data_IF_792368954690
#
_entry.id   IF_792368954690
#
_cell.length_a   1.000
_cell.length_b   1.000
_cell.length_c   1.000
_cell.angle_alpha   90.00
_cell.angle_beta   90.00
_cell.angle_gamma   90.00
#
_symmetry.space_group_name_H-M   'P 1'
#
loop_
_entity.id
_entity.type
_entity.pdbx_description
1 polymer ?
#
# COMPACT_ATOMS: atom_id res chain seq x y z
N UNK A 1 31.81 -39.16 -0.46
CA UNK A 1 31.06 -39.71 -0.78
C UNK A 1 29.74 -38.75 -0.66
N UNK A 2 29.22 -38.11 -1.30
CA UNK A 2 28.08 -37.41 -1.47
C UNK A 2 27.50 -35.88 -2.50
N UNK A 3 27.40 -36.87 -3.49
CA UNK A 3 27.33 -36.34 -4.79
C UNK A 3 26.46 -36.93 -5.78
N UNK A 4 25.42 -37.12 -6.01
CA UNK A 4 24.42 -38.20 -6.83
C UNK A 4 22.80 -38.07 -6.60
N UNK A 5 22.26 -37.45 -6.32
CA UNK A 5 20.79 -37.05 -6.16
C UNK A 5 20.43 -35.90 -7.03
N UNK A 6 21.02 -34.96 -7.72
CA UNK A 6 20.49 -34.05 -8.35
C UNK A 6 20.14 -34.33 -10.03
N UNK A 7 20.62 -34.93 -10.40
CA UNK A 7 20.85 -35.28 -11.70
C UNK A 7 19.28 -36.39 -12.70
N UNK A 8 18.66 -37.13 -11.59
CA UNK A 8 17.59 -37.51 -12.39
C UNK A 8 16.16 -37.27 -12.53
N UNK A 9 15.93 -35.92 -11.77
CA UNK A 9 14.67 -35.15 -11.83
C UNK A 9 14.53 -34.16 -13.57
N UNK A 10 16.02 -34.01 -14.24
CA UNK A 10 15.69 -33.14 -15.46
C UNK A 10 15.57 -34.43 -16.32
N UNK A 11 16.10 -35.11 -16.31
CA UNK A 11 15.97 -36.49 -17.49
C UNK A 11 14.50 -37.20 -17.19
N UNK A 12 13.90 -36.82 -16.55
CA UNK A 12 12.87 -37.59 -16.30
C UNK A 12 11.13 -36.74 -17.30
N UNK A 13 12.06 -35.37 -17.54
CA UNK A 13 10.93 -34.40 -18.30
C UNK A 13 11.04 -34.85 -19.85
N UNK A 14 12.66 -35.38 -20.15
CA UNK A 14 12.75 -35.54 -21.61
C UNK A 14 12.01 -36.49 -22.51
N UNK A 15 11.49 -37.45 -21.30
CA UNK A 15 10.44 -38.97 -21.47
C UNK A 15 8.99 -38.72 -21.53
N UNK A 16 8.79 -37.53 -21.13
CA UNK A 16 6.98 -37.55 -20.33
C UNK A 16 6.54 -36.47 -21.32
N UNK A 17 6.13 -36.54 -23.04
CA UNK A 17 5.07 -35.80 -22.93
C UNK A 17 4.99 -34.39 -24.05
N UNK A 18 4.68 -34.61 -25.16
CA UNK A 18 4.27 -33.82 -26.19
C UNK A 18 3.37 -32.45 -25.95
N UNK A 19 3.06 -32.24 -24.51
CA UNK A 19 2.92 -31.34 -24.36
C UNK A 19 3.05 -29.75 -24.15
N UNK A 20 1.71 -28.79 -24.30
CA UNK A 20 2.30 -27.69 -24.36
C UNK A 20 2.86 -26.82 -23.12
N UNK A 21 3.74 -25.96 -23.02
CA UNK A 21 4.37 -25.83 -21.57
C UNK A 21 3.18 -24.34 -21.21
N UNK A 22 3.26 -24.24 -19.69
CA UNK A 22 2.52 -23.63 -18.87
C UNK A 22 2.74 -22.56 -18.66
N UNK A 23 2.21 -20.95 -18.32
CA UNK A 23 3.10 -19.71 -17.74
C UNK A 23 3.45 -20.68 -16.65
N UNK A 24 3.49 -20.94 -15.33
CA UNK A 24 4.21 -20.93 -14.41
C UNK A 24 5.56 -22.24 -14.56
N UNK A 25 5.32 -22.46 -15.70
CA UNK A 25 6.65 -23.68 -15.66
C UNK A 25 7.51 -22.95 -16.98
N UNK A 26 7.16 -22.09 -17.56
CA UNK A 26 8.09 -21.68 -18.49
C UNK A 26 8.69 -19.91 -17.31
N UNK A 27 8.02 -19.29 -16.33
CA UNK A 27 9.00 -18.55 -15.53
C UNK A 27 9.39 -19.10 -14.47
N UNK A 28 9.34 -20.52 -14.01
CA UNK A 28 10.07 -21.57 -13.41
C UNK A 28 11.06 -22.12 -13.67
N UNK A 29 11.53 -22.26 -15.26
CA UNK A 29 12.47 -22.55 -16.10
C UNK A 29 12.91 -21.27 -16.43
N UNK A 30 12.73 -20.08 -16.62
CA UNK A 30 13.77 -18.78 -16.58
C UNK A 30 14.38 -18.27 -15.29
N UNK A 31 13.66 -18.41 -14.47
CA UNK A 31 14.28 -18.39 -13.23
C UNK A 31 15.24 -19.27 -12.54
N UNK A 32 15.36 -20.95 -13.09
CA UNK A 32 16.32 -21.63 -12.50
C UNK A 32 17.35 -21.89 -13.91
N UNK A 33 18.83 -22.16 -13.30
CA UNK A 33 19.86 -22.11 -13.52
C UNK A 33 19.65 -23.51 -14.56
N UNK A 34 19.13 -23.89 -14.56
CA UNK A 34 18.95 -25.99 -15.17
C UNK A 34 18.91 -25.87 -16.81
N UNK A 35 18.61 -24.82 -17.60
CA UNK A 35 18.63 -24.43 -18.84
C UNK A 35 18.68 -23.44 -19.75
N UNK A 36 19.73 -23.51 -20.70
CA UNK A 36 20.06 -22.45 -21.06
C UNK A 36 18.72 -21.69 -21.85
N UNK A 37 19.03 -20.10 -22.42
CA UNK A 37 17.24 -19.51 -22.45
C UNK A 37 17.60 -19.94 -24.17
N UNK A 38 18.52 -20.80 -25.02
CA UNK A 38 18.30 -21.60 -26.44
C UNK A 38 17.63 -22.33 -26.13
N UNK A 39 18.02 -23.16 -25.27
CA UNK A 39 17.63 -24.69 -24.66
C UNK A 39 16.01 -24.98 -24.91
N UNK A 40 15.55 -23.49 -23.64
CA UNK A 40 14.46 -23.06 -23.68
C UNK A 40 13.48 -22.51 -25.14
N UNK A 41 14.38 -22.24 -25.75
CA UNK A 41 13.85 -20.98 -26.99
C UNK A 41 13.60 -22.43 -27.90
N UNK A 42 13.99 -23.54 -28.11
CA UNK A 42 13.92 -25.11 -28.77
C UNK A 42 12.97 -25.78 -28.26
N UNK A 43 12.59 -25.72 -26.73
CA UNK A 43 11.56 -26.47 -26.34
C UNK A 43 10.10 -25.85 -26.57
N UNK A 44 9.87 -24.70 -26.27
CA UNK A 44 8.74 -23.58 -26.67
C UNK A 44 8.94 -23.77 -28.21
N UNK A 45 9.53 -23.63 -28.70
CA UNK A 45 9.45 -24.17 -30.07
C UNK A 45 8.76 -25.28 -30.60
N UNK A 46 9.27 -26.54 -30.62
CA UNK A 46 8.64 -27.44 -30.15
C UNK A 46 7.20 -28.32 -29.32
N UNK A 47 7.49 -27.56 -27.87
CA UNK A 47 6.18 -27.94 -27.63
C UNK A 47 4.78 -26.91 -27.92
N UNK A 48 5.43 -25.59 -28.19
CA UNK A 48 4.41 -24.62 -27.78
C UNK A 48 3.42 -24.29 -26.70
N UNK A 49 3.00 -23.17 -26.19
CA UNK A 49 2.00 -22.60 -25.10
C UNK A 49 1.11 -22.61 -25.10
N UNK A 50 0.45 -22.87 -23.53
CA UNK A 50 -1.01 -23.02 -23.35
C UNK A 50 -1.81 -21.87 -23.08
N UNK A 51 -1.30 -20.83 -22.96
CA UNK A 51 -1.46 -19.42 -23.07
C UNK A 51 -1.00 -18.83 -24.08
N UNK A 52 -1.82 -17.39 -24.34
CA UNK A 52 -1.85 -16.89 -25.22
C UNK A 52 -1.44 -15.78 -24.69
N UNK A 53 0.05 -14.87 -24.97
CA UNK A 53 1.19 -14.34 -24.25
C UNK A 53 1.06 -12.81 -24.73
N UNK A 54 0.56 -11.98 -23.66
CA UNK A 54 0.53 -10.51 -23.35
C UNK A 54 1.71 -10.49 -23.73
N UNK A 55 1.62 -8.66 -24.19
CA UNK A 55 2.88 -7.82 -24.23
C UNK A 55 3.76 -7.63 -22.58
N UNK A 56 2.56 -7.55 -21.21
CA UNK A 56 3.34 -8.35 -20.13
C UNK A 56 4.11 -9.14 -20.05
N UNK A 57 3.38 -10.12 -20.45
CA UNK A 57 4.14 -11.07 -20.51
C UNK A 57 5.82 -11.48 -21.10
N UNK A 58 5.81 -10.97 -22.42
CA UNK A 58 7.22 -10.81 -22.97
C UNK A 58 8.28 -9.79 -22.36
N UNK A 59 7.44 -8.88 -22.09
CA UNK A 59 8.37 -7.63 -20.57
C UNK A 59 9.02 -8.55 -19.36
N UNK A 60 7.78 -9.36 -18.56
CA UNK A 60 8.25 -10.13 -17.60
C UNK A 60 9.57 -11.44 -18.09
N UNK A 61 9.08 -12.15 -19.08
CA UNK A 61 10.43 -13.03 -19.72
C UNK A 61 11.76 -12.24 -19.54
N UNK A 62 11.25 -11.20 -20.36
CA UNK A 62 13.19 -10.40 -20.83
C UNK A 62 13.42 -10.36 -19.37
N UNK A 63 12.77 -9.85 -18.44
CA UNK A 63 13.28 -9.37 -17.00
C UNK A 63 13.76 -10.59 -16.53
N UNK A 64 13.09 -11.63 -17.02
CA UNK A 64 13.57 -13.12 -16.29
C UNK A 64 14.80 -13.74 -17.07
N UNK A 65 15.41 -13.08 -17.61
CA UNK A 65 16.29 -13.28 -18.21
C UNK A 65 16.50 -14.39 -19.73
N UNK A 66 14.88 -14.04 -20.61
CA UNK A 66 14.85 -14.63 -21.72
C UNK A 66 15.25 -13.81 -22.64
N UNK A 67 15.85 -14.46 -23.70
CA UNK A 67 16.62 -13.31 -24.83
C UNK A 67 15.96 -13.31 -25.75
N UNK A 68 16.53 -12.91 -26.98
CA UNK A 68 15.87 -12.21 -28.11
C UNK A 68 15.20 -14.10 -28.90
N UNK A 69 15.83 -14.87 -28.75
CA UNK A 69 15.53 -15.73 -29.50
C UNK A 69 14.52 -16.55 -29.16
N UNK A 70 14.53 -16.88 -28.02
CA UNK A 70 13.33 -17.02 -26.63
C UNK A 70 12.08 -16.26 -26.80
N UNK A 71 12.37 -14.87 -27.09
CA UNK A 71 11.05 -13.86 -27.20
C UNK A 71 10.34 -14.18 -28.72
N UNK A 72 11.70 -14.47 -29.34
CA UNK A 72 10.67 -14.64 -30.61
C UNK A 72 10.09 -16.31 -31.08
N UNK A 73 10.72 -17.35 -30.10
CA UNK A 73 10.08 -18.47 -29.92
C UNK A 73 8.54 -18.80 -29.79
N UNK A 74 8.67 -17.48 -28.85
CA UNK A 74 6.91 -17.35 -27.82
C UNK A 74 5.84 -16.91 -29.06
N UNK A 75 6.45 -15.90 -29.47
CA UNK A 75 5.76 -15.12 -31.07
C UNK A 75 5.79 -16.62 -32.02
N UNK A 76 6.53 -16.78 -32.61
CA UNK A 76 6.40 -17.89 -33.56
C UNK A 76 4.94 -19.03 -33.21
N UNK A 77 5.26 -19.41 -31.71
CA UNK A 77 4.22 -20.05 -31.33
C UNK A 77 2.71 -19.43 -31.03
N UNK A 78 2.55 -18.35 -30.56
CA UNK A 78 1.48 -17.52 -30.68
C UNK A 78 0.64 -17.60 -31.86
N UNK A 79 1.59 -16.98 -32.88
CA UNK A 79 0.80 -16.76 -34.29
C UNK A 79 0.19 -18.55 -34.94
N UNK A 80 1.27 -19.33 -34.44
CA UNK A 80 0.45 -20.62 -35.01
C UNK A 80 -0.71 -21.14 -34.25
N UNK A 81 -0.61 -20.97 -33.59
CA UNK A 81 -1.88 -21.15 -32.45
C UNK A 81 -3.34 -20.27 -33.25
N UNK A 82 -2.86 -18.76 -33.41
CA UNK A 82 -3.82 -18.23 -33.63
C UNK A 82 -4.23 -18.48 -35.23
N UNK A 83 -3.44 -18.90 -36.45
CA UNK A 83 -3.76 -19.58 -37.01
C UNK A 83 -4.79 -21.07 -37.14
N UNK A 84 -4.28 -21.97 -36.31
CA UNK A 84 -5.04 -23.33 -35.99
C UNK A 84 -6.26 -22.56 -35.58
N UNK A 85 -6.75 -21.68 -34.72
CA UNK A 85 -7.73 -21.14 -33.96
C UNK A 85 -9.10 -20.89 -35.29
N UNK A 86 -8.15 -19.70 -36.49
CA UNK A 86 -8.70 -19.65 -37.57
C UNK A 86 -9.28 -20.56 -38.11
N UNK A 87 -8.71 -21.76 -38.38
CA UNK A 87 -9.16 -22.79 -39.22
C UNK A 87 -10.34 -23.55 -38.64
N UNK A 88 -10.45 -23.81 -37.48
CA UNK A 88 -11.37 -24.93 -36.51
C UNK A 88 -12.73 -23.90 -36.79
N UNK A 89 -12.39 -22.54 -36.31
CA UNK A 89 -13.86 -21.58 -36.65
C UNK A 89 -14.67 -21.61 -37.80
N UNK A 90 -13.61 -21.78 -39.15
CA UNK A 90 -13.62 -22.27 -40.18
C UNK A 90 -14.58 -23.25 -40.52
N UNK A 91 -14.15 -24.48 -40.09
CA UNK A 91 -15.03 -25.74 -40.11
C UNK A 91 -16.03 -25.99 -39.55
N UNK A 92 -16.46 -24.95 -38.41
CA UNK A 92 -17.35 -25.12 -37.51
C UNK A 92 -19.02 -24.94 -38.02
N UNK A 93 -18.10 -23.82 -39.47
CA UNK A 93 -19.20 -22.38 -40.04
C UNK A 93 -19.77 -23.33 -41.19
N UNK A 94 -18.84 -24.78 -41.59
CA UNK A 94 -19.64 -25.05 -43.04
C UNK A 94 -20.44 -26.28 -42.74
N UNK A 95 -20.77 -27.05 -41.36
CA UNK A 95 -21.90 -27.69 -40.89
C UNK A 95 -23.17 -27.30 -40.33
N UNK A 96 -23.42 -26.19 -39.95
CA UNK A 96 -24.88 -25.74 -40.63
C UNK A 96 -25.35 -24.87 -40.93
N UNK A 97 -26.52 -25.82 -41.74
CA UNK A 97 -27.56 -25.23 -42.80
C UNK A 97 -28.73 -24.00 -42.43
N UNK A 98 -28.46 -22.97 -42.54
CA UNK A 98 -29.66 -22.19 -41.98
C UNK A 98 -31.18 -21.84 -43.03
N UNK A 99 -31.83 -21.61 -42.47
CA UNK A 99 -32.91 -21.54 -43.62
C UNK A 99 -33.36 -20.22 -44.06
N UNK A 100 -33.43 -19.96 -45.00
CA UNK A 100 -33.67 -19.04 -45.62
C UNK A 100 -34.63 -17.28 -45.23
N UNK A 101 -33.74 -16.45 -44.90
CA UNK A 101 -33.83 -15.03 -44.34
C UNK A 101 -34.59 -14.11 -45.47
N UNK A 102 -35.57 -13.19 -45.86
CA UNK A 102 -35.69 -12.47 -46.28
C UNK A 102 -34.86 -11.44 -47.05
N UNK A 103 -34.85 -10.57 -48.08
CA UNK A 103 -33.54 -9.50 -48.47
C UNK A 103 -33.16 -8.53 -47.64
N UNK A 104 -32.56 -8.37 -46.60
CA UNK A 104 -31.63 -7.22 -46.02
C UNK A 104 -32.31 -6.17 -46.55
N UNK A 105 -32.45 -4.75 -46.18
CA UNK A 105 -32.87 -3.16 -45.60
C UNK A 105 -31.50 -2.81 -46.12
N UNK A 106 -31.01 -1.80 -47.15
CA UNK A 106 -30.26 -1.17 -47.38
C UNK A 106 -29.30 -0.97 -46.23
N UNK A 107 -27.62 -0.69 -46.34
CA UNK A 107 -26.84 -0.38 -45.02
C UNK A 107 -26.66 1.22 -44.90
N UNK A 108 -27.17 1.33 -43.24
CA UNK A 108 -26.81 2.32 -42.67
C UNK A 108 -25.18 2.28 -42.88
N UNK A 109 -24.51 3.61 -43.05
CA UNK A 109 -23.08 3.78 -43.20
C UNK A 109 -22.47 3.50 -41.90
N UNK A 110 -21.32 2.17 -42.00
CA UNK A 110 -20.43 1.89 -40.84
C UNK A 110 -19.91 3.30 -40.50
N UNK A 111 -20.17 3.46 -38.87
CA UNK A 111 -19.82 4.29 -38.13
C UNK A 111 -18.19 3.93 -37.89
N UNK A 112 -17.04 4.90 -38.03
CA UNK A 112 -15.80 4.57 -38.10
C UNK A 112 -15.72 4.05 -36.68
N UNK A 113 -14.08 3.13 -36.80
CA UNK A 113 -13.68 2.19 -35.38
C UNK A 113 -13.04 3.52 -34.71
N UNK A 114 -13.77 3.65 -33.24
CA UNK A 114 -13.12 4.57 -32.46
C UNK A 114 -11.77 5.02 -32.31
N UNK A 115 -11.15 5.95 -32.45
CA UNK A 115 -9.59 6.31 -32.03
C UNK A 115 -9.21 6.03 -31.05
N UNK A 116 -7.91 5.27 -30.92
CA UNK A 116 -7.41 4.96 -29.24
C UNK A 116 -7.01 6.19 -28.35
N UNK A 117 -7.54 6.38 -27.20
CA UNK A 117 -8.14 7.34 -26.01
C UNK A 117 -6.97 8.34 -26.30
N UNK A 118 -7.10 9.45 -26.91
CA UNK A 118 -5.90 10.56 -26.98
C UNK A 118 -5.87 11.29 -25.42
N UNK A 119 -4.70 11.86 -24.95
CA UNK A 119 -4.12 11.84 -23.69
C UNK A 119 -5.05 13.40 -23.17
N UNK A 120 -5.69 13.91 -23.94
CA UNK A 120 -6.34 15.25 -23.82
C UNK A 120 -7.73 14.53 -23.86
N UNK A 121 -8.35 13.95 -23.89
CA UNK A 121 -9.44 13.75 -23.34
C UNK A 121 -9.69 13.77 -21.81
N UNK A 122 -8.91 13.18 -20.60
CA UNK A 122 -9.05 12.79 -19.46
C UNK A 122 -9.16 14.26 -18.61
N UNK A 123 -9.04 15.41 -19.27
CA UNK A 123 -8.85 16.79 -17.97
C UNK A 123 -10.15 16.82 -17.76
N UNK A 124 -11.29 16.73 -17.38
CA UNK A 124 -12.55 16.54 -16.92
C UNK A 124 -12.74 15.59 -15.65
N UNK A 125 -12.01 14.74 -15.51
CA UNK A 125 -11.95 13.43 -15.05
C UNK A 125 -11.64 14.18 -13.75
N UNK A 126 -12.27 13.57 -12.57
CA UNK A 126 -12.02 13.49 -11.01
C UNK A 126 -12.77 13.01 -9.64
N UNK A 127 -12.24 13.23 -8.73
CA UNK A 127 -13.28 12.46 -7.48
C UNK A 127 -14.61 13.43 -7.71
N UNK A 128 -15.35 12.55 -7.75
CA UNK A 128 -16.86 12.73 -7.79
C UNK A 128 -17.91 11.94 -6.11
N UNK A 129 -16.90 11.41 -5.50
CA UNK A 129 -17.48 10.98 -4.07
C UNK A 129 -16.43 10.41 -3.46
N UNK A 130 -16.94 10.40 -2.12
CA UNK A 130 -15.94 9.52 -1.19
C UNK A 130 -15.09 10.17 -1.02
N UNK A 131 -14.59 11.47 -1.14
CA UNK A 131 -13.91 12.40 -0.51
C UNK A 131 -13.85 13.25 0.83
N UNK A 132 -12.90 13.47 1.63
CA UNK A 132 -13.48 14.57 2.44
C UNK A 132 -13.70 14.07 3.73
N UNK A 133 -13.51 12.28 4.04
CA UNK A 133 -14.13 11.46 4.92
C UNK A 133 -13.02 11.75 6.31
N UNK A 134 -13.51 10.89 7.10
CA UNK A 134 -12.65 11.47 8.44
C UNK A 134 -12.86 10.02 9.25
N UNK A 135 -11.60 9.21 9.81
CA UNK A 135 -11.67 8.04 9.93
C UNK A 135 -10.61 8.18 10.90
N UNK A 136 -10.49 6.91 12.37
CA UNK A 136 -9.64 6.57 12.98
C UNK A 136 -8.21 5.98 12.39
N UNK A 137 -6.86 6.25 12.37
CA UNK A 137 -5.70 5.03 12.10
C UNK A 137 -6.56 3.82 11.63
N UNK A 138 -5.75 3.48 10.84
CA UNK A 138 -5.49 2.09 10.27
C UNK A 138 -6.86 1.69 9.91
N UNK A 139 -7.80 2.51 10.05
CA UNK A 139 -9.45 2.31 9.75
C UNK A 139 -10.02 2.49 8.24
N UNK A 140 -10.71 1.14 7.91
CA UNK A 140 -11.12 1.42 6.06
C UNK A 140 -12.44 2.60 6.52
N UNK A 141 -12.16 3.39 5.32
CA UNK A 141 -13.20 4.52 5.00
C UNK A 141 -15.15 3.42 5.06
N UNK A 142 -15.95 4.46 5.58
CA UNK A 142 -17.37 3.66 4.84
C UNK A 142 -17.71 4.07 3.92
N UNK A 143 -17.30 4.82 3.36
CA UNK A 143 -18.12 5.33 1.45
C UNK A 143 -16.41 4.79 1.06
N UNK A 144 -17.01 4.19 -0.27
CA UNK A 144 -15.79 3.87 -1.39
C UNK A 144 -15.45 5.06 -1.89
N UNK A 145 -14.31 5.41 -2.37
CA UNK A 145 -13.84 6.46 -2.88
C UNK A 145 -14.27 6.36 -4.75
N UNK A 146 -15.36 7.52 -5.14
CA UNK A 146 -15.59 7.27 -6.71
C UNK A 146 -14.74 8.12 -7.40
N UNK A 147 -13.92 7.80 -8.64
CA UNK A 147 -13.48 8.69 -9.33
C UNK A 147 -14.07 8.13 -10.92
N UNK A 148 -14.64 9.44 -11.68
CA UNK A 148 -15.15 9.83 -12.54
C UNK A 148 -14.16 9.95 -14.00
N UNK A 149 -13.88 9.75 -14.97
CA UNK A 149 -13.19 9.73 -16.48
C UNK A 149 -14.08 10.37 -17.04
N UNK A 150 -14.15 11.60 -17.72
CA UNK A 150 -14.42 12.15 -18.58
C UNK A 150 -13.55 12.96 -20.22
N UNK A 151 -13.90 13.04 -21.29
CA UNK A 151 -13.20 13.23 -22.13
C UNK A 151 -13.13 14.82 -21.81
N UNK A 152 -12.75 15.75 -22.81
CA UNK A 152 -12.13 17.04 -23.32
C UNK A 152 -13.66 17.58 -23.17
N UNK A 153 -14.52 17.09 -23.79
CA UNK A 153 -15.67 18.06 -24.30
C UNK A 153 -17.19 17.45 -23.31
N UNK A 154 -16.90 16.68 -22.00
CA UNK A 154 -17.24 16.07 -20.80
C UNK A 154 -18.08 14.62 -21.24
N UNK A 155 -17.94 14.05 -22.56
CA UNK A 155 -18.55 12.42 -22.43
C UNK A 155 -17.38 11.52 -21.59
N UNK A 156 -18.74 10.18 -21.09
CA UNK A 156 -17.65 9.50 -20.00
C UNK A 156 -17.06 8.88 -20.67
N UNK A 157 -15.78 8.46 -20.12
CA UNK A 157 -14.75 7.18 -20.84
C UNK A 157 -14.95 6.22 -19.84
N UNK A 158 -15.56 5.27 -20.55
CA UNK A 158 -15.42 3.47 -20.29
C UNK A 158 -14.45 3.17 -20.69
N UNK A 159 -14.37 2.08 -19.43
CA UNK A 159 -12.81 0.73 -19.78
C UNK A 159 -11.23 1.66 -19.96
N UNK A 160 -11.56 2.52 -19.10
CA UNK A 160 -9.87 3.46 -18.99
C UNK A 160 -9.21 3.03 -17.58
N UNK A 161 -8.39 2.73 -17.56
CA UNK A 161 -7.71 2.17 -16.34
C UNK A 161 -7.28 3.70 -15.63
N UNK A 162 -7.50 3.58 -14.36
CA UNK A 162 -7.08 4.15 -13.47
C UNK A 162 -6.36 3.80 -12.58
N UNK A 163 -5.13 4.34 -11.98
CA UNK A 163 -4.21 4.55 -11.03
C UNK A 163 -4.77 4.97 -9.95
N UNK A 164 -3.98 4.42 -8.67
CA UNK A 164 -4.29 4.91 -7.20
C UNK A 164 -3.25 5.01 -6.59
N UNK A 165 -2.58 6.32 -6.19
CA UNK A 165 -1.63 6.04 -4.91
C UNK A 165 -2.14 6.53 -3.93
N UNK A 166 -1.74 6.35 -2.62
CA UNK A 166 -1.94 6.70 -1.60
C UNK A 166 -0.90 7.42 -0.72
N UNK A 167 -1.11 8.45 -0.24
CA UNK A 167 -0.55 8.91 1.14
C UNK A 167 -0.80 8.86 2.02
N UNK A 168 -0.11 8.15 3.39
CA UNK A 168 -1.05 7.82 4.66
C UNK A 168 -2.33 7.27 4.27
N UNK A 169 -1.96 6.33 3.28
CA UNK A 169 -3.76 5.61 2.68
C UNK A 169 -3.25 4.60 1.84
N UNK A 170 -3.67 3.41 2.13
CA UNK A 170 -3.58 2.00 1.18
C UNK A 170 -4.99 2.11 0.39
N UNK A 171 -5.09 2.05 -0.85
CA UNK A 171 -5.96 2.07 -1.95
C UNK A 171 -6.50 0.48 -1.95
N UNK A 172 -7.47 -0.41 -2.50
CA UNK A 172 -7.75 -1.34 -2.51
C UNK A 172 -9.18 -1.64 -3.92
N UNK A 173 -8.83 -1.88 -5.08
CA UNK A 173 -7.69 -2.34 -5.64
C UNK A 173 -6.61 -1.07 -5.96
N UNK A 174 -5.37 -1.06 -6.25
CA UNK A 174 -4.48 0.48 -6.67
C UNK A 174 -4.96 0.54 -8.39
N UNK A 175 -5.00 -0.28 -8.89
CA UNK A 175 -5.76 -0.35 -10.49
C UNK A 175 -7.04 -0.45 -10.63
N UNK A 176 -8.01 0.02 -11.51
CA UNK A 176 -9.25 -0.64 -11.84
C UNK A 176 -9.50 0.37 -12.72
N UNK A 177 -10.32 -0.45 -13.85
CA UNK A 177 -10.82 0.32 -14.94
C UNK A 177 -12.44 0.99 -14.62
N UNK A 178 -12.82 1.85 -15.31
CA UNK A 178 -13.79 2.36 -15.81
C UNK A 178 -15.39 1.62 -15.65
N UNK A 179 -16.06 1.95 -15.24
CA UNK A 179 -17.40 0.92 -15.68
C UNK A 179 -18.08 1.98 -16.82
N UNK A 180 -19.11 1.51 -17.45
CA UNK A 180 -20.01 2.05 -18.58
C UNK A 180 -20.42 3.27 -18.22
N UNK A 181 -20.77 3.69 -17.12
CA UNK A 181 -20.93 5.48 -16.55
C UNK A 181 -19.58 6.27 -16.36
N UNK A 182 -18.25 5.68 -17.21
CA UNK A 182 -17.08 6.22 -17.15
C UNK A 182 -16.40 6.17 -15.18
N UNK A 183 -17.11 5.74 -14.41
CA UNK A 183 -17.04 5.29 -13.09
C UNK A 183 -15.88 4.48 -12.70
N UNK A 184 -15.18 4.83 -11.52
CA UNK A 184 -14.41 3.40 -10.69
C UNK A 184 -14.63 3.51 -9.33
N UNK A 185 -15.24 2.49 -8.96
CA UNK A 185 -15.22 2.61 -7.01
C UNK A 185 -13.44 2.03 -6.43
N UNK A 186 -13.29 2.86 -5.46
CA UNK A 186 -12.28 1.60 -4.79
C UNK A 186 -12.31 1.84 -3.43
N UNK A 187 -12.22 0.92 -2.56
CA UNK A 187 -11.93 1.26 -0.67
C UNK A 187 -10.46 2.28 -0.88
N UNK A 188 -10.74 2.53 0.40
CA UNK A 188 -9.15 3.20 1.15
C UNK A 188 -9.43 3.14 2.58
N UNK A 189 -8.32 2.47 3.06
CA UNK A 189 -7.95 2.22 4.34
C UNK A 189 -7.20 3.38 5.05
N UNK A 190 -7.24 3.96 5.49
CA UNK A 190 -6.08 5.05 6.50
C UNK A 190 -5.06 4.77 6.94
N UNK A 191 -3.95 5.51 6.77
CA UNK A 191 -2.69 4.94 7.13
C UNK A 191 -2.62 4.89 8.71
N UNK A 192 -1.64 4.77 9.75
CA UNK A 192 -1.40 5.36 10.91
C UNK A 192 -1.01 6.11 11.16
N UNK A 193 -0.58 7.43 10.76
CA UNK A 193 -0.66 8.79 11.03
C UNK A 193 -1.69 9.39 11.02
N UNK A 194 -1.91 10.31 12.36
CA UNK A 194 -2.58 11.58 12.67
C UNK A 194 -2.57 12.28 11.36
N UNK A 195 -3.29 13.27 10.76
CA UNK A 195 -3.26 14.29 10.18
C UNK A 195 -4.37 13.80 9.26
N UNK A 196 -3.22 14.58 8.20
CA UNK A 196 -3.88 14.66 6.44
C UNK A 196 -3.23 13.31 6.05
N UNK A 197 -4.23 12.56 4.93
CA UNK A 197 -4.49 11.08 4.05
C UNK A 197 -4.92 11.76 2.75
N UNK A 198 -3.98 11.76 1.26
CA UNK A 198 -4.32 12.01 0.48
C UNK A 198 -4.26 10.78 -0.23
N UNK A 199 -5.58 10.82 -1.33
CA UNK A 199 -5.90 9.57 -2.35
C UNK A 199 -5.57 10.67 -3.64
N UNK A 200 -4.10 9.90 -4.49
CA UNK A 200 -3.90 10.90 -6.28
C UNK A 200 -4.38 9.82 -7.12
N UNK A 201 -5.34 9.92 -8.39
CA UNK A 201 -5.82 9.04 -9.08
C UNK A 201 -5.18 9.59 -10.57
N UNK A 202 -4.75 8.86 -11.18
CA UNK A 202 -4.01 8.84 -12.44
C UNK A 202 -4.41 8.32 -13.52
N UNK A 203 -4.77 8.88 -14.85
CA UNK A 203 -5.78 8.24 -16.13
C UNK A 203 -4.89 8.83 -17.17
N UNK A 204 -4.05 7.96 -18.12
CA UNK A 204 -3.09 8.75 -18.63
C UNK A 204 -2.07 10.05 -17.86
N UNK A 205 -1.87 10.99 -18.47
CA UNK A 205 -1.29 11.94 -18.06
C UNK A 205 -2.33 12.76 -16.95
N UNK A 206 -3.59 12.95 -16.85
CA UNK A 206 -4.12 13.88 -15.80
C UNK A 206 -3.83 13.21 -14.47
N UNK A 207 -3.80 13.95 -13.32
CA UNK A 207 -3.81 13.35 -12.03
C UNK A 207 -4.44 14.54 -11.18
N UNK A 208 -5.24 13.50 -10.33
CA UNK A 208 -6.07 14.46 -9.49
C UNK A 208 -6.01 13.94 -8.32
N UNK A 209 -6.00 15.13 -7.03
CA UNK A 209 -5.69 14.37 -5.90
C UNK A 209 -7.29 15.07 -4.60
N UNK A 210 -7.73 13.86 -3.87
CA UNK A 210 -8.18 14.14 -2.78
C UNK A 210 -7.84 13.57 -1.49
N UNK A 211 -8.26 14.84 -0.30
CA UNK A 211 -7.61 14.92 0.80
C UNK A 211 -8.58 13.79 2.11
N UNK A 212 -8.03 13.21 2.71
CA UNK A 212 -8.92 12.55 4.37
C UNK A 212 -7.98 13.02 5.44
N UNK A 213 -8.99 13.13 6.61
CA UNK A 213 -8.78 13.36 7.37
C UNK A 213 -8.45 12.27 8.36
N UNK A 214 -7.32 12.04 9.30
CA UNK A 214 -6.83 10.76 9.99
C UNK A 214 -7.03 11.24 11.13
N UNK A 215 -7.74 10.75 12.34
CA UNK A 215 -8.07 10.49 13.40
C UNK A 215 -7.29 10.32 14.09
N UNK A 216 -6.40 10.31 15.33
CA UNK A 216 -5.92 9.71 16.31
C UNK A 216 -7.00 8.20 16.91
N UNK A 217 -6.38 7.09 17.00
CA UNK A 217 -7.22 6.38 18.08
C UNK A 217 -7.80 6.08 19.41
N UNK A 218 -8.26 5.82 20.20
CA UNK A 218 -8.25 5.71 21.81
C UNK A 218 -6.90 5.47 22.29
N UNK A 219 -6.97 6.61 23.04
CA UNK A 219 -5.21 6.93 24.26
C UNK A 219 -4.64 5.24 24.78
N UNK A 220 -3.84 5.02 24.36
CA UNK A 220 -3.11 3.33 24.89
C UNK A 220 -2.21 3.69 25.73
N UNK A 221 -1.53 4.94 25.66
CA UNK A 221 -0.05 5.02 26.47
C UNK A 221 -0.10 6.47 26.79
N UNK A 222 0.54 6.95 27.84
CA UNK A 222 1.06 8.37 28.17
C UNK A 222 2.22 8.12 28.13
N UNK A 223 2.84 9.02 27.17
CA UNK A 223 4.26 9.56 27.08
C UNK A 223 4.60 10.85 28.03
N UNK A 224 5.45 10.54 28.48
CA UNK A 224 6.25 11.23 29.50
C UNK A 224 7.43 11.82 28.83
N UNK A 225 7.88 13.48 28.55
CA UNK A 225 9.26 13.60 28.12
C UNK A 225 9.76 14.90 28.93
N UNK A 226 10.82 14.80 28.87
CA UNK A 226 11.84 16.10 29.14
C UNK A 226 12.64 16.55 28.28
N UNK A 227 12.43 17.41 27.99
CA UNK A 227 13.47 18.52 26.90
C UNK A 227 12.80 17.81 25.64
N UNK A 228 13.81 17.12 25.29
CA UNK A 228 13.44 16.77 23.73
C UNK A 228 13.58 14.55 24.42
N UNK A 229 13.50 14.41 25.48
CA UNK A 229 13.95 12.94 25.99
C UNK A 229 12.71 12.01 26.39
N UNK A 230 12.14 11.19 25.65
CA UNK A 230 11.22 10.59 26.27
C UNK A 230 11.40 10.12 27.43
N UNK A 231 11.08 9.97 28.76
CA UNK A 231 11.78 9.29 30.01
C UNK A 231 10.59 7.92 30.35
N UNK A 232 11.02 6.72 30.40
CA UNK A 232 10.32 5.45 31.07
C UNK A 232 10.84 4.94 32.30
N UNK A 233 10.42 4.90 33.39
CA UNK A 233 10.76 3.86 34.20
C UNK A 233 11.50 4.49 35.01
N UNK A 234 12.80 5.08 34.83
CA UNK A 234 13.63 5.57 35.75
C UNK A 234 14.06 7.31 35.06
N UNK A 235 14.48 8.10 35.68
CA UNK A 235 15.89 9.32 35.64
C UNK A 235 16.19 10.46 36.28
N UNK A 236 16.91 11.28 36.35
CA UNK A 236 17.44 11.87 37.49
C UNK A 236 17.32 13.10 37.13
N UNK A 237 16.87 13.96 38.20
CA UNK A 237 16.54 15.74 38.16
C UNK A 237 17.59 16.44 38.98
N UNK A 238 18.30 17.50 38.42
CA UNK A 238 19.25 18.18 39.67
C UNK A 238 18.85 18.59 40.59
N UNK A 239 19.33 18.52 42.28
CA UNK A 239 18.98 19.34 43.02
C UNK A 239 18.66 21.06 42.54
N UNK A 240 19.11 21.65 42.09
CA UNK A 240 18.98 23.23 42.19
C UNK A 240 18.14 23.64 41.15
N UNK A 241 17.41 22.77 40.60
CA UNK A 241 17.03 23.19 38.61
C UNK A 241 15.03 22.46 39.26
N UNK A 242 14.33 23.29 38.50
CA UNK A 242 12.78 23.29 38.14
C UNK A 242 12.93 22.62 36.78
N UNK A 243 11.87 21.36 36.93
CA UNK A 243 12.20 20.95 35.75
C UNK A 243 10.58 20.58 35.01
N UNK A 244 10.26 21.00 33.86
CA UNK A 244 9.26 20.28 33.35
C UNK A 244 8.93 19.40 32.11
N UNK A 245 8.46 18.48 33.25
CA UNK A 245 8.02 17.12 32.20
C UNK A 245 6.59 17.82 31.10
N UNK A 246 6.80 17.05 29.83
CA UNK A 246 5.67 17.48 28.78
C UNK A 246 5.01 15.98 29.08
N UNK A 247 3.79 16.01 28.76
CA UNK A 247 3.31 14.82 28.77
C UNK A 247 1.95 15.03 27.95
N UNK A 248 1.82 13.87 26.81
CA UNK A 248 1.40 13.91 26.07
C UNK A 248 0.32 12.02 25.97
N UNK A 249 -1.01 12.04 25.98
CA UNK A 249 -1.42 10.65 25.90
C UNK A 249 -1.23 9.92 24.11
N UNK A 250 -1.21 8.98 23.67
CA UNK A 250 -0.87 8.61 22.61
C UNK A 250 -1.76 6.87 22.31
N UNK A 251 -2.72 7.35 21.11
CA UNK A 251 -3.16 5.75 20.47
C UNK A 251 -1.87 4.58 20.26
N UNK A 252 -2.36 3.58 19.77
CA UNK A 252 -1.53 2.31 19.53
C UNK A 252 -0.47 2.25 18.88
N UNK A 253 -0.08 3.79 18.06
CA UNK A 253 0.47 4.04 16.28
C UNK A 253 1.43 5.54 17.10
N UNK A 254 1.28 5.81 18.41
CA UNK A 254 2.45 7.11 18.54
C UNK A 254 1.21 8.10 18.19
N UNK A 255 0.40 8.51 17.37
CA UNK A 255 -0.22 9.56 17.32
C UNK A 255 -0.34 10.33 18.94
N UNK A 256 -0.66 11.76 18.99
CA UNK A 256 -1.00 12.11 19.54
C UNK A 256 -2.26 12.53 19.96
N UNK A 257 -3.48 12.08 20.92
CA UNK A 257 -4.68 11.74 21.21
C UNK A 257 -5.00 13.11 22.33
N UNK A 258 -6.49 13.31 22.33
CA UNK A 258 -6.54 13.94 23.72
C UNK A 258 -6.35 14.08 25.00
N UNK A 259 -5.83 14.88 25.26
CA UNK A 259 -5.16 14.68 27.05
C UNK A 259 -5.95 14.96 28.02
N UNK A 260 -6.46 14.34 28.79
CA UNK A 260 -7.91 14.26 29.77
C UNK A 260 -7.17 14.52 31.41
N UNK A 261 -7.86 15.20 31.90
CA UNK A 261 -7.61 14.52 33.70
C UNK A 261 -5.88 14.52 33.91
N UNK A 262 -5.40 15.18 33.67
CA UNK A 262 -4.24 15.23 34.12
C UNK A 262 -3.82 15.61 35.37
N UNK A 263 -3.26 14.76 36.03
CA UNK A 263 -2.74 14.51 37.18
C UNK A 263 -1.55 13.92 37.46
N UNK A 264 -0.72 14.75 38.97
CA UNK A 264 0.51 13.85 39.27
C UNK A 264 0.29 13.70 40.53
N UNK A 265 1.76 12.94 41.31
CA UNK A 265 2.04 12.76 42.65
C UNK A 265 3.22 12.30 43.17
N UNK A 266 3.22 12.84 43.98
CA UNK A 266 4.68 11.90 44.14
C UNK A 266 4.30 11.33 45.65
N UNK A 267 5.65 9.77 45.64
CA UNK A 267 5.60 9.08 46.75
C UNK A 267 6.00 9.89 48.19
N UNK A 268 7.42 10.94 47.87
CA UNK A 268 7.75 11.66 49.14
C UNK A 268 7.80 12.47 48.74
N UNK A 269 7.15 13.52 49.03
CA UNK A 269 6.89 15.38 48.63
C UNK A 269 8.56 15.93 49.50
N UNK A 270 9.01 15.44 50.43
CA UNK A 270 10.52 15.48 50.74
C UNK A 270 11.06 15.79 50.01
N UNK A 271 11.67 14.95 49.09
CA UNK A 271 12.88 14.49 47.76
C UNK A 271 12.38 15.65 46.83
N UNK A 272 11.62 15.57 45.86
CA UNK A 272 10.84 16.55 44.86
C UNK A 272 9.26 17.04 45.49
N UNK A 273 8.61 17.93 44.97
CA UNK A 273 7.55 18.48 44.82
C UNK A 273 6.96 18.24 42.87
N UNK A 274 5.44 18.73 43.35
CA UNK A 274 4.91 18.84 41.98
C UNK A 274 4.48 20.34 42.04
N UNK A 275 4.95 21.19 41.43
CA UNK A 275 5.07 22.95 41.95
C UNK A 275 3.48 23.05 41.20
N UNK A 276 3.29 22.26 39.37
CA UNK A 276 2.25 23.07 38.63
C UNK A 276 1.80 21.95 37.53
N UNK A 277 0.64 22.02 37.29
CA UNK A 277 -0.30 20.94 36.41
C UNK A 277 -0.67 21.86 35.37
N UNK A 278 -0.13 22.25 34.29
CA UNK A 278 -1.34 22.79 33.19
C UNK A 278 -1.10 21.62 32.00
N UNK A 279 -2.57 22.10 31.30
CA UNK A 279 -2.64 21.09 30.72
C UNK A 279 -3.73 21.88 29.40
N UNK A 280 -3.36 21.32 27.94
CA UNK A 280 -4.20 21.85 26.28
C UNK A 280 -4.62 20.98 26.31
N UNK A 281 -5.10 20.85 25.01
CA UNK A 281 -5.66 20.07 24.15
C UNK A 281 -5.34 18.53 23.77
N UNK A 282 -4.08 18.70 24.06
CA UNK A 282 -3.27 17.17 23.81
C UNK A 282 -1.62 16.96 24.27
N UNK A 283 -1.26 18.11 24.92
CA UNK A 283 -0.26 18.01 25.64
C UNK A 283 -0.20 18.59 27.29
N UNK A 284 0.39 18.35 27.90
CA UNK A 284 0.35 18.56 29.27
C UNK A 284 1.75 18.96 30.16
N UNK A 285 1.86 19.79 31.41
CA UNK A 285 3.08 19.99 31.73
C UNK A 285 3.25 19.54 32.83
N UNK A 286 3.85 19.10 33.73
CA UNK A 286 3.95 18.51 34.82
C UNK A 286 5.65 19.19 35.77
N UNK A 287 5.62 20.82 36.47
CA UNK A 287 6.75 21.38 36.91
C UNK A 287 6.84 20.78 38.40
N UNK A 288 8.43 20.16 38.14
CA UNK A 288 8.47 19.75 39.43
C UNK A 288 9.48 20.65 39.91
N UNK A 289 10.40 20.48 41.31
CA UNK A 289 10.72 21.13 41.86
C UNK A 289 11.53 19.97 43.14
N UNK A 290 12.82 19.31 43.03
CA UNK A 290 13.52 18.99 44.24
C UNK A 290 13.58 20.01 45.22
N UNK A 291 14.02 19.57 46.53
CA UNK A 291 13.92 20.06 47.76
C UNK A 291 15.28 18.64 48.62
N UNK A 292 15.21 17.65 48.91
CA UNK A 292 16.50 16.80 49.01
C UNK A 292 16.67 15.68 48.51
N UNK A 293 18.32 15.15 48.62
CA UNK A 293 18.42 13.94 47.93
C UNK A 293 17.64 12.67 47.83
N UNK A 294 17.56 11.43 46.99
CA UNK A 294 16.78 10.40 46.90
C UNK A 294 16.18 9.79 45.98
N UNK A 295 15.68 8.93 46.90
CA UNK A 295 14.82 8.33 45.22
C UNK A 295 13.17 8.48 45.78
N UNK A 296 12.53 8.47 44.98
CA UNK A 296 10.94 8.52 45.21
C UNK A 296 10.52 8.08 43.91
N UNK A 297 9.03 7.78 43.78
CA UNK A 297 8.25 7.33 43.03
C UNK A 297 7.33 9.16 42.28
N UNK A 298 7.16 9.14 41.58
CA UNK A 298 5.98 10.03 40.50
C UNK A 298 5.38 9.10 39.92
N UNK A 299 3.92 9.16 40.51
CA UNK A 299 2.49 8.48 39.10
C UNK A 299 2.77 9.96 38.75
N UNK A 300 1.97 9.82 37.07
CA UNK A 300 1.25 10.59 36.30
C UNK A 300 0.18 10.19 35.72
N UNK A 301 -1.09 10.42 35.76
CA UNK A 301 -2.55 10.08 35.52
C UNK A 301 -3.04 10.76 34.46
N UNK A 302 -3.36 10.19 33.41
CA UNK A 302 -3.99 10.92 32.58
C UNK A 302 -5.26 10.24 31.52
N UNK A 303 -6.52 10.18 31.13
CA UNK A 303 -7.29 9.70 30.28
C UNK A 303 -7.64 8.59 30.98
N UNK A 304 -7.94 8.16 31.89
CA UNK A 304 -7.66 6.78 33.14
C UNK A 304 -6.39 5.90 32.85
N UNK A 305 -5.35 6.38 32.55
CA UNK A 305 -4.22 5.88 32.71
C UNK A 305 -3.27 5.88 33.64
N UNK A 306 -2.63 5.66 34.21
CA UNK A 306 -1.37 5.80 35.21
C UNK A 306 0.10 5.18 34.44
N UNK A 307 0.60 6.01 34.88
CA UNK A 307 2.30 5.78 34.18
C UNK A 307 3.12 6.47 35.61
N UNK A 308 4.06 4.89 35.74
CA UNK A 308 5.06 5.88 37.33
C UNK A 308 6.20 5.64 36.52
N UNK A 309 7.06 6.44 37.48
CA UNK A 309 8.76 6.70 37.09
C UNK A 309 9.42 6.93 38.61
N UNK A 310 10.48 6.43 38.62
CA UNK A 310 11.14 6.24 39.43
C UNK A 310 12.60 7.41 39.47
N UNK A 311 12.30 8.35 40.24
CA UNK A 311 12.94 10.10 40.22
C UNK A 311 13.97 9.89 41.26
N UNK A 312 15.16 10.04 40.68
CA UNK A 312 16.15 10.38 41.72
C UNK A 312 16.88 11.95 41.42
N UNK A 313 17.03 12.12 42.66
CA UNK A 313 17.77 13.78 43.04
C UNK A 313 19.11 13.57 43.45
N UNK A 314 20.37 13.70 42.99
CA UNK A 314 21.79 13.41 43.50
C UNK A 314 21.78 14.89 44.30
N UNK A 315 22.89 13.89 45.63
CA UNK A 315 23.26 15.03 46.68
C UNK A 315 24.09 15.91 46.28
N UNK A 316 24.67 15.88 45.01
CA UNK A 316 24.82 16.80 44.35
C UNK A 316 25.35 17.57 43.05
N UNK A 317 24.62 18.58 42.64
CA UNK A 317 25.05 18.85 41.05
C UNK A 317 26.56 18.36 40.10
N UNK A 318 26.30 17.28 39.44
CA UNK A 318 27.35 16.66 38.83
C UNK A 318 27.71 18.11 37.56
N UNK A 319 28.81 18.26 37.74
CA UNK A 319 29.19 18.89 36.51
C UNK A 319 28.97 17.95 35.12
N UNK A 320 27.94 18.65 34.16
CA UNK A 320 27.72 17.95 33.10
C UNK A 320 26.42 17.34 32.97
N UNK A 321 25.89 17.03 34.24
CA UNK A 321 24.80 16.11 33.89
C UNK A 321 23.61 16.92 33.74
N UNK A 322 22.86 16.22 32.71
CA UNK A 322 21.51 17.08 32.12
C UNK A 322 20.47 16.13 32.72
N UNK A 323 19.33 16.97 33.36
CA UNK A 323 18.37 16.55 33.87
C UNK A 323 17.40 15.57 33.02
N UNK A 324 16.73 14.25 33.36
CA UNK A 324 16.32 13.06 32.71
C UNK A 324 17.49 12.41 32.07
N UNK A 325 18.35 12.15 32.31
CA UNK A 325 19.46 10.91 32.11
C UNK A 325 19.31 9.81 33.17
#
# INVERSE_FOLDING_TARGET
MSAAIGGLIAVLLLLQGSAPLRKSDLVRLLSGSALSSAELAQLVSRHCLTFEPTERDRHDFRLLGADSAMVAAVEGCARRSAARRAVVVAHVRATSKPPAAPPPPPPAPLAPPAPPPSPRASERSGFVSGGGQRGTAATQLPRPLVFEARDSIGALLPAQTVAFTGINARIQPPTAATDAAGQVRVGVTLGERAGSATVIGTIGVVEKQVAFNVAAGPAAQLAVACGLSSVSGHFAIRPDSEIVLRVSAQDAFANATPLLGLRAAVADARIFRVMHIAQDSTLGTVTLKPDQAGTTSLAVIANGMRQYLTVTVPPRAAPGNVDCR
#
